data_IF_724092882023
#
_entry.id   IF_724092882023
#
_cell.length_a   1.000
_cell.length_b   1.000
_cell.length_c   1.000
_cell.angle_alpha   90.00
_cell.angle_beta   90.00
_cell.angle_gamma   90.00
#
_symmetry.space_group_name_H-M   'P 1'
#
loop_
_entity.id
_entity.type
_entity.pdbx_description
1 polymer ?
#
# COMPACT_ATOMS: atom_id res chain seq x y z
N UNK A 1 -15.83 -22.05 -38.69
CA UNK A 1 -14.09 -21.74 -38.25
C UNK A 1 -13.80 -20.14 -37.64
N UNK A 2 -14.32 -19.03 -38.34
CA UNK A 2 -14.30 -17.69 -37.51
C UNK A 2 -14.74 -18.02 -36.22
N UNK A 3 -16.17 -17.76 -36.08
CA UNK A 3 -16.73 -18.06 -34.98
C UNK A 3 -16.48 -19.17 -33.61
N UNK A 4 -15.62 -19.93 -33.88
CA UNK A 4 -14.91 -20.42 -32.60
C UNK A 4 -13.96 -20.03 -32.92
N UNK A 5 -13.02 -19.52 -33.42
CA UNK A 5 -11.90 -18.21 -32.54
C UNK A 5 -12.67 -17.04 -32.07
N UNK A 6 -12.84 -16.98 -32.74
CA UNK A 6 -13.59 -15.30 -31.69
C UNK A 6 -14.20 -16.03 -30.34
N UNK A 7 -14.57 -16.96 -30.26
CA UNK A 7 -15.73 -17.21 -29.07
C UNK A 7 -13.80 -17.67 -28.44
N UNK A 8 -12.78 -18.50 -28.56
CA UNK A 8 -11.84 -19.20 -28.04
C UNK A 8 -11.04 -17.98 -27.11
N UNK A 9 -10.97 -16.74 -28.61
CA UNK A 9 -9.65 -15.34 -27.89
C UNK A 9 -11.04 -14.77 -26.57
N UNK A 10 -12.02 -14.90 -26.66
CA UNK A 10 -12.86 -13.86 -25.74
C UNK A 10 -12.67 -14.69 -24.29
N UNK A 11 -13.31 -16.03 -24.25
CA UNK A 11 -12.84 -16.92 -23.02
C UNK A 11 -11.18 -16.66 -22.83
N UNK A 12 -10.09 -16.44 -23.56
CA UNK A 12 -8.84 -16.62 -23.05
C UNK A 12 -8.50 -15.36 -22.61
N UNK A 13 -9.29 -13.78 -23.30
CA UNK A 13 -9.02 -12.57 -22.59
C UNK A 13 -9.48 -12.85 -21.06
N UNK A 14 -11.28 -13.27 -21.29
CA UNK A 14 -11.74 -13.37 -19.84
C UNK A 14 -10.65 -14.10 -18.48
N UNK A 15 -10.04 -15.21 -19.07
CA UNK A 15 -9.22 -15.80 -17.61
C UNK A 15 -7.81 -15.15 -17.87
N UNK A 16 -7.65 -14.51 -18.53
CA UNK A 16 -6.48 -13.53 -18.89
C UNK A 16 -6.83 -12.57 -17.53
N UNK A 17 -7.94 -11.63 -17.67
CA UNK A 17 -8.04 -10.96 -16.77
C UNK A 17 -8.35 -11.33 -15.07
N UNK A 18 -9.17 -12.24 -14.91
CA UNK A 18 -9.34 -12.92 -14.01
C UNK A 18 -8.12 -13.21 -13.37
N UNK A 19 -6.82 -14.29 -13.58
CA UNK A 19 -5.83 -14.20 -13.35
C UNK A 19 -5.10 -13.12 -12.62
N UNK A 20 -5.24 -11.88 -13.56
CA UNK A 20 -4.16 -11.08 -13.38
C UNK A 20 -4.88 -9.89 -11.86
N UNK A 21 -5.87 -10.23 -11.97
CA UNK A 21 -6.86 -9.16 -10.90
C UNK A 21 -6.69 -10.35 -9.35
N UNK A 22 -6.65 -11.45 -9.39
CA UNK A 22 -6.54 -12.08 -8.54
C UNK A 22 -4.80 -12.20 -7.79
N UNK A 23 -4.07 -12.65 -9.13
CA UNK A 23 -2.91 -12.83 -8.53
C UNK A 23 -2.10 -11.44 -7.95
N UNK A 24 -3.00 -10.23 -8.32
CA UNK A 24 -2.11 -8.83 -8.36
C UNK A 24 -2.74 -8.50 -6.45
N UNK A 25 -4.00 -9.15 -6.47
CA UNK A 25 -4.72 -8.94 -5.10
C UNK A 25 -3.87 -10.04 -3.96
N UNK A 26 -3.98 -11.13 -4.58
CA UNK A 26 -2.46 -11.86 -3.68
C UNK A 26 -1.60 -11.18 -3.30
N UNK A 27 -0.78 -10.78 -4.33
CA UNK A 27 0.27 -10.01 -4.13
C UNK A 27 0.34 -9.25 -3.03
N UNK A 28 -0.73 -7.85 -3.08
CA UNK A 28 -1.52 -7.06 -2.02
C UNK A 28 -1.12 -7.42 -0.57
N UNK A 29 -2.46 -8.74 -0.86
CA UNK A 29 -2.99 -9.21 0.19
C UNK A 29 -2.33 -9.71 1.56
N UNK A 30 -1.21 -10.89 0.79
CA UNK A 30 -0.44 -11.59 1.57
C UNK A 30 1.13 -11.78 1.41
N UNK A 31 1.30 -10.25 0.35
CA UNK A 31 2.80 -9.76 0.24
C UNK A 31 3.84 -11.00 -0.44
N UNK A 32 2.82 -11.22 -1.47
CA UNK A 32 3.73 -12.37 -2.40
C UNK A 32 4.32 -11.39 -3.32
N UNK A 33 5.40 -11.53 -3.05
CA UNK A 33 6.25 -10.14 -3.97
C UNK A 33 6.79 -10.69 -5.74
N UNK A 34 6.63 -11.88 -5.90
CA UNK A 34 6.76 -12.61 -7.20
C UNK A 34 5.88 -12.25 -7.72
N UNK A 35 4.42 -12.65 -7.36
CA UNK A 35 3.14 -12.03 -8.20
C UNK A 35 3.08 -10.42 -8.82
N UNK A 36 3.88 -9.68 -7.87
CA UNK A 36 3.91 -8.22 -8.26
C UNK A 36 4.58 -8.03 -9.48
N UNK A 37 5.52 -8.65 -10.14
CA UNK A 37 6.40 -8.97 -11.00
C UNK A 37 5.98 -9.60 -12.41
N UNK A 38 4.52 -10.84 -11.87
CA UNK A 38 4.12 -11.25 -12.94
C UNK A 38 2.60 -11.60 -13.22
N UNK A 39 2.09 -10.59 -12.46
CA UNK A 39 0.57 -10.56 -12.49
C UNK A 39 -0.46 -10.15 -13.68
N UNK A 40 0.80 -9.07 -13.79
CA UNK A 40 -0.17 -7.92 -15.01
C UNK A 40 0.22 -8.72 -16.30
N UNK A 41 1.14 -9.77 -16.84
CA UNK A 41 2.13 -10.09 -18.14
C UNK A 41 0.56 -10.38 -18.59
N UNK A 42 -0.32 -11.28 -18.21
CA UNK A 42 -1.21 -11.43 -19.23
C UNK A 42 -2.55 -10.45 -19.27
N UNK A 43 -2.93 -9.25 -18.80
CA UNK A 43 -3.75 -8.38 -19.08
C UNK A 43 -2.96 -7.66 -19.97
N UNK A 44 -1.82 -7.26 -20.02
CA UNK A 44 -1.02 -6.47 -20.67
C UNK A 44 -1.03 -7.05 -22.09
N UNK A 45 -0.46 -8.77 -22.07
CA UNK A 45 -0.89 -9.64 -23.30
C UNK A 45 -2.04 -9.26 -24.00
N UNK A 46 -2.89 -9.29 -23.96
CA UNK A 46 -4.58 -9.14 -23.93
C UNK A 46 -5.11 -7.64 -24.26
N UNK A 47 -4.36 -6.91 -23.88
CA UNK A 47 -4.32 -5.42 -24.15
C UNK A 47 -3.28 -4.58 -25.32
N UNK A 48 -2.44 -5.36 -25.78
CA UNK A 48 -1.35 -5.55 -26.97
C UNK A 48 -1.98 -5.87 -27.61
N UNK A 49 -2.98 -6.93 -27.95
CA UNK A 49 -3.62 -7.47 -29.00
C UNK A 49 -5.09 -7.18 -29.21
N UNK A 50 -5.53 -6.22 -28.45
CA UNK A 50 -6.85 -5.40 -28.92
C UNK A 50 -6.65 -4.21 -29.65
N UNK A 51 -7.38 -3.98 -30.63
CA UNK A 51 -7.62 -3.13 -31.97
C UNK A 51 -8.97 -1.74 -31.42
N UNK A 52 -9.98 -2.56 -30.41
CA UNK A 52 -10.93 -1.67 -30.60
C UNK A 52 -10.92 -0.91 -29.21
N UNK A 53 -11.09 0.63 -28.92
CA UNK A 53 -10.70 1.37 -27.47
C UNK A 53 -12.03 0.94 -26.65
N UNK A 54 -13.38 0.32 -27.01
CA UNK A 54 -14.41 0.12 -26.27
C UNK A 54 -14.48 -1.13 -25.51
N UNK A 55 -13.41 -1.80 -26.45
CA UNK A 55 -12.64 -3.45 -25.65
C UNK A 55 -11.75 -2.89 -24.65
N UNK A 56 -11.06 -1.74 -24.84
CA UNK A 56 -9.72 -1.65 -23.90
C UNK A 56 -10.78 -1.05 -22.87
N UNK A 57 -11.56 -0.31 -22.47
CA UNK A 57 -12.48 0.34 -21.99
C UNK A 57 -12.87 -0.88 -20.71
N UNK A 58 -13.61 -1.90 -21.75
CA UNK A 58 -13.66 -3.11 -21.03
C UNK A 58 -13.37 -3.66 -20.07
N UNK A 59 -12.05 -4.16 -20.93
CA UNK A 59 -11.42 -5.27 -19.86
C UNK A 59 -10.63 -4.21 -19.18
N UNK A 60 -10.25 -3.39 -19.14
CA UNK A 60 -9.75 -2.01 -17.82
C UNK A 60 -10.57 -1.91 -16.72
N UNK A 61 -11.62 -1.95 -17.10
CA UNK A 61 -12.83 -1.40 -16.05
C UNK A 61 -12.97 -2.67 -15.15
N UNK A 62 -13.31 -3.93 -15.88
CA UNK A 62 -13.73 -5.45 -15.51
C UNK A 62 -11.97 -5.96 -15.02
N UNK A 63 -11.19 -5.45 -15.06
CA UNK A 63 -9.68 -5.97 -14.38
C UNK A 63 -9.42 -5.10 -13.21
N UNK A 64 -10.24 -4.02 -13.34
CA UNK A 64 -9.92 -3.27 -11.58
C UNK A 64 -10.93 -3.61 -10.82
N UNK A 65 -12.38 -3.76 -11.50
CA UNK A 65 -13.59 -4.18 -10.57
C UNK A 65 -13.16 -5.34 -9.96
N UNK A 66 -12.34 -6.52 -10.42
CA UNK A 66 -12.26 -7.50 -10.02
C UNK A 66 -11.40 -7.29 -8.61
N UNK A 67 -9.98 -6.42 -9.59
CA UNK A 67 -8.85 -6.33 -8.31
C UNK A 67 -9.71 -5.42 -7.27
N UNK A 68 -10.14 -4.59 -7.54
CA UNK A 68 -10.60 -3.61 -5.94
C UNK A 68 -11.67 -4.17 -4.80
N UNK A 69 -12.36 -5.31 -5.66
CA UNK A 69 -13.51 -6.50 -4.95
C UNK A 69 -12.70 -6.73 -3.86
N UNK A 70 -11.54 -7.30 -4.55
CA UNK A 70 -10.85 -8.36 -3.96
C UNK A 70 -9.66 -7.33 -2.71
N UNK A 71 -9.47 -6.54 -3.40
CA UNK A 71 -7.97 -6.23 -2.20
C UNK A 71 -8.64 -5.19 -1.42
N UNK A 72 -10.64 -4.90 -1.86
CA UNK A 72 -10.57 -3.86 -0.34
C UNK A 72 -11.69 -4.54 0.10
N UNK A 73 -11.71 -6.10 0.36
CA UNK A 73 -12.86 -6.91 0.70
C UNK A 73 -13.21 -6.62 2.58
N UNK A 74 -12.11 -6.28 3.19
CA UNK A 74 -12.10 -6.19 4.39
C UNK A 74 -12.55 -4.78 5.06
N UNK A 75 -13.24 -3.93 3.86
CA UNK A 75 -13.79 -2.95 3.99
C UNK A 75 -15.69 -3.60 4.78
N UNK A 76 -15.91 -4.46 4.34
CA UNK A 76 -17.53 -5.57 5.02
C UNK A 76 -17.22 -5.66 6.34
N UNK A 77 -16.09 -6.20 6.98
CA UNK A 77 -16.21 -6.19 8.21
C UNK A 77 -16.21 -4.94 9.19
N UNK A 78 -15.23 -3.65 8.41
CA UNK A 78 -15.02 -2.59 9.01
C UNK A 78 -16.34 -1.85 9.01
N UNK A 79 -17.28 -2.23 8.18
CA UNK A 79 -18.23 -1.12 8.04
C UNK A 79 -19.36 -1.67 8.92
N UNK A 80 -19.28 -3.23 8.94
CA UNK A 80 -20.11 -4.01 10.22
C UNK A 80 -19.51 -3.75 11.53
N UNK A 81 -18.49 -3.81 11.97
CA UNK A 81 -18.19 -3.32 13.11
C UNK A 81 -18.65 -1.61 13.55
N UNK A 82 -18.56 -1.09 12.61
CA UNK A 82 -19.66 0.27 12.76
C UNK A 82 -21.19 0.29 12.57
N UNK A 83 -21.84 -0.98 12.83
CA UNK A 83 -22.71 -1.50 12.99
C UNK A 83 -23.34 -0.70 11.94
N UNK A 84 -22.64 -1.15 10.74
CA UNK A 84 -23.35 -0.94 9.47
C UNK A 84 -23.96 -2.21 8.90
N UNK A 85 -25.49 -2.80 8.24
CA UNK A 85 -26.06 -3.89 7.62
C UNK A 85 -24.64 -4.16 6.79
N UNK A 86 -25.31 -5.92 6.24
CA UNK A 86 -23.58 -6.78 5.72
C UNK A 86 -24.50 -6.14 4.09
N UNK A 87 -25.58 -5.94 3.75
CA UNK A 87 -26.05 -5.51 2.52
C UNK A 87 -25.48 -4.03 2.10
N UNK A 88 -25.28 -2.86 2.97
CA UNK A 88 -25.36 -1.97 2.87
C UNK A 88 -23.59 -1.71 2.59
N UNK A 89 -23.16 -2.99 3.84
CA UNK A 89 -21.24 -3.00 3.25
C UNK A 89 -21.02 -3.31 2.58
N UNK A 90 -21.76 -4.65 1.67
CA UNK A 90 -21.43 -4.88 0.06
C UNK A 90 -22.15 -4.28 -0.93
N UNK A 91 -22.70 -3.39 -1.03
CA UNK A 91 -23.06 -2.02 -1.66
C UNK A 91 -22.11 -0.90 -1.48
N UNK A 92 -21.51 -0.56 -0.64
CA UNK A 92 -20.82 0.28 -0.47
C UNK A 92 -19.16 -0.22 -1.47
N UNK A 93 -18.46 -1.46 -0.76
CA UNK A 93 -17.60 -2.35 -1.29
C UNK A 93 -18.37 -1.96 -2.91
N UNK A 94 -18.88 -2.74 -3.06
CA UNK A 94 -18.95 -2.51 -4.89
C UNK A 94 -18.89 -0.95 -5.78
N UNK A 95 -19.49 -0.21 -4.72
CA UNK A 95 -19.64 1.10 -5.27
C UNK A 95 -18.48 2.03 -5.28
N UNK A 96 -17.22 1.29 -4.28
CA UNK A 96 -16.08 2.27 -4.30
C UNK A 96 -15.15 1.11 -5.07
N UNK A 97 -14.97 -0.12 -5.04
CA UNK A 97 -14.71 -0.86 -6.66
C UNK A 97 -14.78 -0.34 -7.75
N UNK A 98 -16.11 -0.30 -8.04
CA UNK A 98 -16.45 0.27 -9.46
C UNK A 98 -16.00 1.68 -9.77
N UNK A 99 -16.08 2.44 -8.72
CA UNK A 99 -15.27 4.05 -9.00
C UNK A 99 -13.71 3.66 -9.01
N UNK A 100 -13.48 3.16 -8.27
CA UNK A 100 -11.88 3.07 -8.42
C UNK A 100 -11.23 2.44 -9.76
N UNK A 101 -11.87 1.04 -10.47
CA UNK A 101 -11.76 0.26 -11.76
C UNK A 101 -11.33 1.56 -12.18
N UNK A 102 -12.12 2.83 -12.93
CA UNK A 102 -11.80 3.72 -13.41
C UNK A 102 -10.82 4.70 -14.11
N UNK A 103 -9.70 4.20 -12.79
CA UNK A 103 -8.58 4.91 -13.09
C UNK A 103 -7.49 3.81 -14.22
N UNK A 104 -7.99 2.51 -14.35
CA UNK A 104 -7.59 1.67 -15.16
C UNK A 104 -7.61 1.59 -16.75
N UNK A 105 -9.18 2.27 -16.92
CA UNK A 105 -9.52 3.09 -18.46
C UNK A 105 -8.30 4.45 -18.58
N UNK A 106 -7.97 5.46 -17.80
CA UNK A 106 -6.98 5.95 -18.21
C UNK A 106 -5.50 5.49 -18.14
N UNK A 107 -5.16 4.41 -17.20
CA UNK A 107 -3.80 4.25 -17.44
C UNK A 107 -3.63 3.38 -18.87
N UNK A 108 -4.89 3.13 -19.63
CA UNK A 108 -4.54 1.89 -20.59
C UNK A 108 -4.86 2.66 -21.93
N UNK A 109 -5.13 3.61 -21.70
CA UNK A 109 -5.82 4.25 -23.01
C UNK A 109 -4.90 5.01 -23.80
N UNK A 110 -3.46 5.46 -23.13
CA UNK A 110 -2.88 6.10 -23.85
C UNK A 110 -1.34 4.91 -24.41
N UNK A 111 -1.08 4.16 -23.32
CA UNK A 111 -0.54 2.72 -24.56
C UNK A 111 -0.98 2.27 -26.04
N UNK A 112 -3.16 2.18 -25.80
CA UNK A 112 -3.60 1.61 -26.79
C UNK A 112 -3.09 2.59 -28.13
N UNK A 113 -3.02 3.98 -28.20
CA UNK A 113 -2.81 4.65 -28.94
C UNK A 113 -0.95 4.43 -29.38
N UNK A 114 -0.27 4.25 -28.68
CA UNK A 114 1.17 3.91 -29.30
C UNK A 114 1.57 2.56 -29.70
N UNK A 115 0.54 1.78 -29.72
CA UNK A 115 0.75 0.09 -29.80
C UNK A 115 1.70 0.17 -31.21
N UNK A 116 0.91 1.03 -32.49
CA UNK A 116 1.71 1.18 -33.64
C UNK A 116 3.08 1.45 -33.36
N UNK A 117 3.74 1.90 -32.68
CA UNK A 117 5.29 1.97 -32.61
C UNK A 117 5.75 1.48 -31.97
N UNK A 118 5.67 -0.03 -31.66
CA UNK A 118 6.35 -1.03 -31.53
C UNK A 118 6.65 -0.96 -30.02
N UNK A 119 7.45 -2.08 -29.71
CA UNK A 119 7.75 -2.89 -28.31
C UNK A 119 8.08 -1.80 -27.03
N UNK A 120 9.19 -0.81 -27.90
CA UNK A 120 9.80 0.20 -26.59
C UNK A 120 8.67 1.22 -26.57
N UNK A 121 7.88 1.89 -27.45
CA UNK A 121 7.13 3.37 -27.19
C UNK A 121 5.95 2.12 -26.43
N UNK A 122 5.13 1.22 -26.56
CA UNK A 122 3.80 0.60 -26.18
C UNK A 122 3.83 0.71 -24.59
N UNK A 123 5.77 -0.29 -24.16
CA UNK A 123 6.12 -0.17 -22.94
C UNK A 123 6.10 0.82 -22.25
N UNK A 124 7.05 1.84 -22.77
CA UNK A 124 7.45 2.89 -21.89
C UNK A 124 6.02 3.66 -21.75
N UNK A 125 5.02 3.78 -22.48
CA UNK A 125 3.43 4.44 -22.30
C UNK A 125 3.16 3.80 -21.23
N UNK A 126 2.81 2.09 -21.45
CA UNK A 126 2.39 1.94 -20.54
C UNK A 126 2.68 1.92 -19.01
N UNK A 127 4.25 2.00 -18.73
CA UNK A 127 4.92 2.07 -17.80
C UNK A 127 4.70 3.65 -17.00
N UNK A 128 4.85 4.98 -17.98
CA UNK A 128 4.63 6.26 -17.74
C UNK A 128 2.93 6.60 -17.02
N UNK A 129 2.01 6.17 -17.99
CA UNK A 129 0.91 5.95 -17.69
C UNK A 129 0.35 5.44 -16.20
N UNK A 130 1.00 3.89 -15.99
CA UNK A 130 0.28 3.37 -14.79
C UNK A 130 1.32 4.53 -13.59
N UNK A 131 2.93 5.18 -13.77
CA UNK A 131 3.02 5.43 -13.11
C UNK A 131 2.40 7.41 -12.34
N UNK A 132 1.94 7.85 -13.78
CA UNK A 132 1.43 9.01 -13.30
C UNK A 132 0.31 8.94 -13.15
N UNK A 133 -0.25 7.89 -12.45
CA UNK A 133 -1.67 7.94 -12.19
C UNK A 133 -1.47 7.70 -10.84
N UNK A 134 -0.88 7.05 -10.97
CA UNK A 134 -0.10 6.80 -8.89
C UNK A 134 0.73 8.28 -8.07
N UNK A 135 0.82 8.38 -9.19
CA UNK A 135 1.38 10.13 -8.94
C UNK A 135 0.30 11.10 -8.51
N UNK A 136 -0.50 11.31 -9.72
CA UNK A 136 -1.49 12.02 -9.65
C UNK A 136 -3.00 11.54 -8.42
N UNK A 137 -2.89 10.43 -8.22
CA UNK A 137 -3.48 9.66 -7.15
C UNK A 137 -3.36 10.53 -5.45
N UNK A 138 -1.56 10.79 -5.70
CA UNK A 138 -1.75 11.84 -4.21
C UNK A 138 -1.96 12.77 -4.13
N UNK A 139 -1.47 13.53 -5.16
CA UNK A 139 -2.29 14.72 -5.54
C UNK A 139 -3.51 15.47 -5.27
N UNK A 140 -4.32 14.35 -5.93
CA UNK A 140 -5.33 14.54 -5.94
C UNK A 140 -6.20 14.37 -4.71
N UNK A 141 -5.32 13.77 -3.44
CA UNK A 141 -6.52 13.54 -2.40
C UNK A 141 -6.53 14.34 -1.57
N UNK A 142 -6.11 15.73 -1.65
CA UNK A 142 -6.57 16.61 -0.68
C UNK A 142 -8.07 16.84 -1.45
N UNK A 143 -8.45 16.29 -2.87
CA UNK A 143 -9.90 16.99 -2.90
C UNK A 143 -10.50 16.05 -3.06
N UNK A 144 -10.25 14.61 -3.10
CA UNK A 144 -10.89 13.61 -3.20
C UNK A 144 -10.46 12.13 -1.59
N UNK A 145 -11.57 11.27 -2.12
CA UNK A 145 -11.02 10.02 -1.06
C UNK A 145 -10.62 9.28 -1.98
N UNK A 146 -9.07 9.31 -1.73
CA UNK A 146 -9.00 8.22 -2.80
C UNK A 146 -7.71 7.46 -1.78
N UNK A 147 -7.83 6.34 -2.65
CA UNK A 147 -6.55 5.19 -1.80
C UNK A 147 -5.05 5.32 -2.30
N UNK A 148 -4.26 5.87 -1.67
CA UNK A 148 -2.90 6.20 -2.28
C UNK A 148 -1.54 5.00 -1.83
N UNK A 149 -2.46 4.50 -1.08
CA UNK A 149 -1.58 2.94 -0.95
C UNK A 149 -1.46 1.98 -1.62
N UNK A 150 -2.34 1.96 -2.65
CA UNK A 150 -2.42 0.86 -4.17
C UNK A 150 -1.39 1.42 -4.96
N UNK A 151 0.06 1.66 -4.21
CA UNK A 151 0.63 1.45 -5.58
C UNK A 151 1.33 -0.08 -5.80
N UNK A 152 1.70 -0.06 -7.06
CA UNK A 152 2.43 -1.58 -7.01
C UNK A 152 3.80 -1.91 -6.52
N UNK A 153 4.62 -0.67 -6.59
CA UNK A 153 5.33 -0.63 -5.42
C UNK A 153 5.77 -1.48 -3.95
N UNK A 154 4.41 -1.69 -3.63
CA UNK A 154 3.91 -1.74 -1.91
C UNK A 154 4.20 -3.12 -2.19
N UNK A 155 3.79 -3.95 -3.15
CA UNK A 155 3.97 -5.41 -3.24
C UNK A 155 5.19 -5.77 -3.58
N UNK A 156 6.14 -4.69 -3.37
CA UNK A 156 7.80 -5.34 -3.09
C UNK A 156 8.32 -4.67 -1.58
N UNK A 157 8.41 -5.98 -1.10
CA UNK A 157 9.10 -6.45 0.44
C UNK A 157 10.71 -5.77 0.37
N UNK A 158 11.34 -6.16 1.38
CA UNK A 158 12.39 -5.77 1.77
C UNK A 158 13.85 -5.60 1.08
N UNK A 159 13.92 -6.73 -0.66
CA UNK A 159 15.39 -6.83 -1.40
C UNK A 159 14.90 -5.08 -2.35
N UNK A 160 13.78 -4.82 -2.78
CA UNK A 160 13.61 -3.41 -3.52
C UNK A 160 14.20 -2.14 -3.12
N UNK A 161 12.89 -1.96 -1.34
CA UNK A 161 13.29 -0.60 -0.86
C UNK A 161 14.55 -0.01 -0.44
N UNK A 162 15.70 -0.29 -0.60
CA UNK A 162 16.53 0.69 -0.49
C UNK A 162 16.94 1.35 -1.74
N UNK A 163 16.36 1.06 -3.20
CA UNK A 163 16.26 1.24 -3.98
C UNK A 163 15.46 2.67 -3.82
N UNK A 164 14.03 2.50 -3.05
CA UNK A 164 13.62 3.49 -3.13
C UNK A 164 14.49 4.99 -3.00
N UNK A 165 15.35 4.98 -1.91
CA UNK A 165 16.52 6.12 -1.78
C UNK A 165 16.72 6.99 -3.11
N UNK A 166 16.90 6.04 -4.06
CA UNK A 166 17.50 6.69 -5.52
C UNK A 166 16.33 6.96 -6.26
N UNK A 167 15.41 6.26 -6.39
CA UNK A 167 14.17 6.19 -7.80
C UNK A 167 13.15 6.69 -7.43
N UNK A 168 12.81 6.87 -5.59
CA UNK A 168 11.61 6.48 -4.91
C UNK A 168 10.70 5.51 -5.75
N UNK A 169 9.04 5.69 -4.77
CA UNK A 169 8.50 4.52 -4.62
C UNK A 169 7.63 4.35 -6.54
N UNK A 170 7.52 5.65 -7.11
CA UNK A 170 7.21 5.94 -8.17
C UNK A 170 8.14 5.11 -9.53
N UNK A 171 9.78 5.55 -9.44
CA UNK A 171 10.42 4.48 -9.71
C UNK A 171 10.51 2.80 -9.73
N UNK A 172 10.20 2.86 -9.08
CA UNK A 172 10.14 1.03 -8.73
C UNK A 172 8.72 0.65 -9.46
N UNK A 173 7.58 1.32 -9.32
CA UNK A 173 6.46 0.89 -10.11
C UNK A 173 6.70 1.09 -11.29
N UNK A 174 7.61 1.98 -12.21
CA UNK A 174 8.15 1.96 -13.43
C UNK A 174 8.88 0.87 -14.13
N UNK A 175 9.74 0.53 -13.17
CA UNK A 175 10.32 -0.43 -13.47
C UNK A 175 9.70 -1.35 -13.63
N UNK A 176 9.04 -2.38 -12.61
CA UNK A 176 7.98 -3.31 -12.64
C UNK A 176 7.08 -3.41 -13.80
N UNK A 177 6.05 -2.51 -13.72
CA UNK A 177 5.44 -2.31 -15.41
C UNK A 177 6.02 -2.11 -16.70
N UNK A 178 7.45 -1.53 -16.69
CA UNK A 178 8.09 -1.65 -17.77
C UNK A 178 8.52 -3.31 -18.37
N UNK A 179 8.73 -4.17 -17.40
CA UNK A 179 9.25 -5.14 -17.17
C UNK A 179 7.97 -6.13 -17.52
N UNK A 180 7.10 -6.01 -17.15
CA UNK A 180 5.72 -6.91 -17.46
C UNK A 180 5.30 -6.72 -19.17
N UNK A 181 5.19 -5.14 -19.26
CA UNK A 181 4.89 -4.56 -20.40
C UNK A 181 5.84 -5.26 -21.64
N UNK A 182 6.93 -5.06 -21.82
CA UNK A 182 7.92 -5.48 -22.16
C UNK A 182 7.90 -7.08 -22.32
N UNK A 183 7.49 -7.93 -21.47
CA UNK A 183 7.48 -9.27 -21.55
C UNK A 183 6.48 -9.65 -22.30
N UNK A 184 5.48 -8.76 -21.94
CA UNK A 184 3.58 -9.50 -22.75
C UNK A 184 3.86 -8.84 -24.21
N UNK A 185 4.66 -7.64 -24.66
CA UNK A 185 4.74 -7.82 -25.76
C UNK A 185 5.55 -8.57 -26.34
N UNK A 186 6.71 -8.78 -26.10
CA UNK A 186 7.21 -9.75 -27.12
C UNK A 186 6.93 -11.23 -26.25
N UNK A 187 6.04 -11.91 -26.28
CA UNK A 187 5.99 -12.93 -25.69
C UNK A 187 5.88 -13.99 -27.05
N UNK A 188 5.47 -13.93 -28.06
CA UNK A 188 5.52 -14.09 -29.24
C UNK A 188 6.60 -14.55 -29.90
N UNK A 189 7.65 -13.85 -30.05
CA UNK A 189 9.08 -13.26 -29.62
C UNK A 189 10.08 -14.11 -28.68
N UNK A 190 10.08 -15.44 -28.61
CA UNK A 190 10.71 -16.15 -27.56
C UNK A 190 12.26 -16.12 -26.85
N UNK A 191 12.98 -15.88 -28.09
CA UNK A 191 14.07 -15.20 -28.11
C UNK A 191 14.63 -14.05 -27.23
N UNK A 192 13.47 -13.18 -27.50
CA UNK A 192 13.70 -11.59 -27.13
C UNK A 192 13.18 -12.02 -25.47
N UNK A 193 12.04 -12.21 -25.78
CA UNK A 193 11.21 -12.60 -24.03
C UNK A 193 12.16 -13.20 -23.14
N UNK A 194 13.22 -14.42 -23.53
CA UNK A 194 14.35 -15.14 -22.63
C UNK A 194 15.17 -14.24 -22.73
N UNK A 195 15.85 -13.68 -23.59
CA UNK A 195 16.66 -12.12 -23.02
C UNK A 195 16.42 -11.42 -21.90
N UNK A 196 14.93 -11.05 -21.95
CA UNK A 196 14.68 -9.87 -21.08
C UNK A 196 14.42 -10.81 -19.75
N UNK A 197 13.84 -11.64 -19.57
CA UNK A 197 14.12 -12.36 -18.36
C UNK A 197 15.03 -12.81 -17.89
N UNK A 198 16.31 -13.21 -18.56
CA UNK A 198 17.82 -13.19 -17.94
C UNK A 198 18.28 -11.81 -17.59
N UNK A 199 18.05 -10.99 -18.10
CA UNK A 199 18.56 -9.66 -17.75
C UNK A 199 17.71 -8.89 -16.40
N UNK A 200 16.49 -9.29 -16.41
CA UNK A 200 15.95 -8.76 -15.09
C UNK A 200 16.26 -9.97 -14.19
N UNK A 201 16.63 -11.08 -14.29
CA UNK A 201 17.10 -12.13 -13.45
C UNK A 201 18.07 -11.41 -12.70
N UNK A 202 19.47 -11.12 -14.00
CA UNK A 202 20.62 -10.02 -13.08
C UNK A 202 20.72 -8.94 -12.76
N UNK A 203 19.31 -8.20 -13.00
CA UNK A 203 19.18 -6.89 -12.26
C UNK A 203 18.87 -7.62 -10.89
N UNK A 204 17.76 -7.93 -10.44
CA UNK A 204 17.13 -8.37 -9.09
C UNK A 204 18.55 -9.33 -8.52
N UNK A 205 19.47 -9.71 -9.01
CA UNK A 205 20.55 -11.05 -8.37
C UNK A 205 21.60 -9.28 -7.97
N UNK A 206 21.76 -8.52 -8.47
CA UNK A 206 22.98 -7.63 -8.55
C UNK A 206 22.21 -6.36 -7.73
N UNK A 207 21.03 -6.28 -7.81
CA UNK A 207 20.31 -5.80 -6.97
C UNK A 207 19.90 -5.99 -5.38
N UNK A 208 19.90 -7.27 -5.31
CA UNK A 208 20.05 -7.74 -3.75
C UNK A 208 21.45 -7.62 -3.19
N UNK A 209 22.29 -8.27 -4.24
CA UNK A 209 23.50 -7.91 -3.29
C UNK A 209 24.20 -6.12 -3.23
N UNK A 210 23.71 -5.21 -3.98
CA UNK A 210 23.88 -4.06 -3.85
C UNK A 210 23.33 -4.33 -2.38
N UNK A 211 21.90 -3.62 -2.36
CA UNK A 211 21.19 -3.51 -1.02
C UNK A 211 22.07 -3.84 0.02
N UNK A 212 22.78 -5.19 0.02
CA UNK A 212 23.12 -5.73 1.58
C UNK A 212 24.62 -4.95 1.63
N UNK A 213 25.43 -4.75 0.78
CA UNK A 213 26.58 -4.03 0.83
C UNK A 213 25.76 -2.46 1.18
N UNK A 214 24.99 -1.92 0.56
CA UNK A 214 24.99 -0.17 1.18
C UNK A 214 23.79 -0.47 2.84
N UNK A 215 23.40 -1.18 3.34
CA UNK A 215 23.28 -1.59 4.71
C UNK A 215 24.41 -2.51 5.49
N UNK A 216 25.08 -2.70 4.95
CA UNK A 216 26.00 -2.91 5.51
C UNK A 216 27.54 -1.83 5.79
N UNK A 217 27.82 -1.04 4.77
CA UNK A 217 28.50 -0.02 4.75
C UNK A 217 28.15 1.30 5.73
N UNK A 218 26.61 1.11 5.98
CA UNK A 218 26.00 2.63 6.69
C UNK A 218 26.92 2.51 7.95
N UNK A 219 27.52 4.24 8.26
CA UNK A 219 28.40 4.40 9.34
C UNK A 219 27.68 3.66 10.89
N UNK A 220 28.55 2.76 11.56
CA UNK A 220 27.50 2.52 12.48
C UNK A 220 27.09 3.54 13.71
N UNK A 221 25.64 3.56 13.15
CA UNK A 221 24.98 4.62 14.05
C UNK A 221 24.85 4.24 15.67
N UNK A 222 24.78 5.08 16.69
CA UNK A 222 24.19 4.85 17.83
C UNK A 222 23.44 4.17 17.21
N UNK A 223 23.42 3.10 18.29
CA UNK A 223 21.78 2.09 18.49
C UNK A 223 20.79 2.51 19.25
N UNK A 224 19.73 2.65 19.17
CA UNK A 224 18.99 3.33 20.00
C UNK A 224 17.82 2.11 20.29
N UNK A 225 17.46 1.71 21.64
CA UNK A 225 16.79 1.03 22.02
C UNK A 225 15.25 1.47 22.00
N UNK A 226 14.26 0.42 20.63
CA UNK A 226 12.99 1.81 20.93
C UNK A 226 11.83 0.32 21.49
N UNK A 227 11.28 0.69 21.89
CA UNK A 227 9.56 0.02 21.96
C UNK A 227 8.53 0.63 21.59
N UNK A 228 7.63 -0.42 20.87
CA UNK A 228 6.60 0.06 20.48
C UNK A 228 5.56 -0.72 21.06
N UNK A 229 4.42 0.37 21.58
CA UNK A 229 3.23 -0.13 22.22
C UNK A 229 2.10 -0.14 21.83
N UNK A 230 1.19 -1.22 21.31
CA UNK A 230 -0.13 -1.53 21.24
C UNK A 230 -0.68 -2.04 22.06
N UNK A 231 -1.38 -1.01 22.80
CA UNK A 231 -2.81 -1.50 23.35
C UNK A 231 -4.27 -2.10 23.00
N UNK A 232 -4.11 -1.57 21.30
CA UNK A 232 -5.49 -2.98 20.79
C UNK A 232 -6.47 -2.13 21.54
N UNK A 233 -7.17 -0.89 21.81
CA UNK A 233 -8.17 -0.80 22.59
C UNK A 233 -9.19 -0.74 21.11
N UNK A 234 -9.96 -1.48 21.62
CA UNK A 234 -11.65 -1.39 20.49
C UNK A 234 -12.30 0.06 20.46
N UNK A 235 -11.95 0.44 18.94
CA UNK A 235 -12.59 1.99 18.76
C UNK A 235 -13.84 2.41 18.98
N UNK A 236 -14.68 1.22 19.77
CA UNK A 236 -15.87 1.78 20.37
C UNK A 236 -15.90 2.17 22.18
N UNK A 237 -15.50 1.17 22.41
CA UNK A 237 -14.87 1.23 23.66
C UNK A 237 -14.11 2.59 24.63
N UNK A 238 -13.30 3.51 23.28
CA UNK A 238 -12.22 4.03 23.24
C UNK A 238 -13.00 5.58 24.03
N UNK A 239 -14.33 5.85 23.53
CA UNK A 239 -14.87 7.39 23.81
C UNK A 239 -15.44 7.14 25.42
N UNK A 240 -16.06 5.51 25.39
CA UNK A 240 -16.61 5.54 26.49
C UNK A 240 -15.94 5.58 27.29
N UNK A 241 -16.67 6.42 28.53
CA UNK A 241 -16.15 6.52 29.96
C UNK A 241 -16.26 5.75 30.55
N UNK A 242 -17.15 4.42 30.87
CA UNK A 242 -17.30 3.66 31.23
C UNK A 242 -15.63 2.73 31.38
N UNK A 243 -15.30 2.83 29.97
CA UNK A 243 -14.17 1.99 29.62
C UNK A 243 -12.59 2.87 29.96
N UNK A 244 -12.60 3.70 30.80
CA UNK A 244 -11.37 4.48 30.35
C UNK A 244 -10.46 4.20 31.32
N UNK A 245 -10.89 4.08 32.66
CA UNK A 245 -10.35 3.29 34.10
C UNK A 245 -9.28 2.13 33.50
N UNK A 246 -10.16 1.29 32.53
CA UNK A 246 -9.67 -0.36 31.96
C UNK A 246 -8.66 -0.16 31.03
N UNK A 247 -8.84 1.09 29.76
CA UNK A 247 -7.80 1.26 28.69
C UNK A 247 -6.53 1.96 30.04
N UNK A 248 -6.89 2.69 30.46
CA UNK A 248 -5.11 3.09 31.36
C UNK A 248 -4.52 1.97 32.29
N UNK A 249 -5.26 0.88 33.12
CA UNK A 249 -4.91 0.15 33.46
C UNK A 249 -4.29 -0.76 32.14
N UNK A 250 -4.57 -0.76 31.32
CA UNK A 250 -3.93 -2.06 29.55
C UNK A 250 -2.46 -1.11 29.11
N UNK A 251 -2.72 -0.17 29.46
CA UNK A 251 -1.32 0.92 29.45
C UNK A 251 -0.71 1.10 30.08
N UNK A 252 -1.39 0.86 31.60
CA UNK A 252 -0.24 1.05 32.63
C UNK A 252 0.61 -0.40 32.85
N UNK A 253 -0.14 -1.47 32.33
CA UNK A 253 0.71 -3.13 32.08
C UNK A 253 1.34 -2.79 31.40
N UNK A 254 1.01 -2.32 30.18
CA UNK A 254 2.30 -2.19 28.86
C UNK A 254 3.63 -1.52 29.54
N UNK A 255 3.37 -0.49 29.81
CA UNK A 255 4.33 0.49 30.15
C UNK A 255 5.72 -0.27 30.99
N UNK A 256 4.81 -0.56 32.22
CA UNK A 256 5.67 -1.41 33.39
C UNK A 256 6.15 -1.98 33.15
N UNK A 257 5.96 -2.63 31.66
CA UNK A 257 6.71 -3.81 31.11
C UNK A 257 7.97 -3.44 30.90
N UNK A 258 8.02 -2.45 30.54
CA UNK A 258 9.45 -1.40 30.01
C UNK A 258 10.29 -0.79 31.19
N UNK A 259 9.55 -0.72 32.64
CA UNK A 259 10.72 -0.20 33.60
C UNK A 259 12.06 -0.28 33.70
N UNK A 260 12.53 -2.10 33.59
CA UNK A 260 13.64 -2.50 33.06
C UNK A 260 14.83 -2.28 32.30
N UNK A 261 13.71 -2.33 31.20
CA UNK A 261 14.51 -3.14 29.92
C UNK A 261 15.54 -1.63 28.97
N UNK A 262 15.92 -0.20 29.89
CA UNK A 262 16.64 0.26 29.52
C UNK A 262 16.25 1.21 28.18
N UNK A 263 15.41 1.61 27.66
CA UNK A 263 14.52 2.00 26.67
C UNK A 263 15.14 3.37 26.16
N UNK A 264 15.48 3.50 25.27
CA UNK A 264 15.39 5.15 24.91
C UNK A 264 14.22 5.93 24.50
N UNK A 265 13.59 5.39 23.20
CA UNK A 265 11.91 5.87 22.80
C UNK A 265 11.14 4.59 22.83
N UNK A 266 10.14 4.96 23.30
CA UNK A 266 8.82 4.72 23.50
C UNK A 266 7.68 4.77 22.25
N UNK A 267 7.31 4.23 21.35
CA UNK A 267 6.29 4.62 20.71
C UNK A 267 4.99 4.38 20.98
N UNK A 268 4.39 5.24 20.58
CA UNK A 268 2.54 4.88 20.84
C UNK A 268 2.20 4.88 19.89
N UNK A 269 1.11 4.22 19.16
CA UNK A 269 0.26 4.40 18.08
C UNK A 269 -0.77 5.93 17.67
N UNK A 270 -1.57 5.96 16.77
CA UNK A 270 -2.46 7.20 16.52
C UNK A 270 -3.41 6.80 17.13
N UNK A 271 -3.80 8.24 18.28
CA UNK A 271 -4.76 8.11 19.46
C UNK A 271 -4.81 7.11 20.69
N UNK A 272 -3.55 6.98 20.70
CA UNK A 272 -2.98 6.14 21.97
C UNK A 272 -3.86 6.28 22.91
N UNK A 273 -4.42 7.61 23.59
CA UNK A 273 -4.89 7.99 24.64
C UNK A 273 -6.05 7.94 24.98
N UNK A 274 -6.87 7.37 26.11
CA UNK A 274 -8.30 7.32 26.33
C UNK A 274 -8.87 9.05 26.64
N UNK A 275 -8.24 10.02 26.00
CA UNK A 275 -8.58 10.98 26.61
C UNK A 275 -8.04 12.18 25.70
N UNK A 276 -8.22 13.22 25.65
CA UNK A 276 -7.15 14.81 25.12
C UNK A 276 -6.17 14.79 25.60
N UNK A 277 -4.86 15.19 24.99
CA UNK A 277 -3.59 15.26 25.83
C UNK A 277 -3.48 16.50 26.44
N UNK A 278 -4.29 17.87 26.35
CA UNK A 278 -4.66 18.84 26.98
C UNK A 278 -5.84 18.90 28.09
N UNK A 279 -6.00 17.43 27.99
CA UNK A 279 -7.09 17.21 29.79
C UNK A 279 -5.80 17.05 30.71
N UNK A 280 -6.07 17.55 31.95
CA UNK A 280 -4.76 17.87 32.99
C UNK A 280 -4.55 16.74 33.69
N UNK A 281 -5.85 15.65 33.64
CA UNK A 281 -6.14 14.45 34.62
C UNK A 281 -5.61 13.98 33.42
N UNK A 282 -5.54 13.25 31.75
CA UNK A 282 -5.13 12.30 31.21
C UNK A 282 -3.57 12.51 31.11
N UNK A 283 -3.22 14.38 30.97
CA UNK A 283 -1.97 15.07 30.83
C UNK A 283 -1.21 14.14 32.08
N UNK A 284 -1.49 14.44 33.21
CA UNK A 284 -0.88 14.18 34.50
C UNK A 284 -0.31 12.47 34.75
N UNK A 285 -1.19 11.86 33.80
CA UNK A 285 -1.26 10.51 34.02
C UNK A 285 -0.12 10.18 33.06
N UNK A 286 -0.36 10.30 31.89
CA UNK A 286 0.69 10.40 30.98
C UNK A 286 1.93 10.48 31.44
N UNK A 287 2.58 11.63 31.84
CA UNK A 287 3.66 12.12 32.32
C UNK A 287 4.19 11.10 33.40
N UNK A 288 3.33 10.21 34.44
CA UNK A 288 3.81 9.38 35.62
C UNK A 288 4.39 8.48 34.65
N UNK A 289 3.74 7.66 33.80
CA UNK A 289 4.03 6.97 32.70
C UNK A 289 5.33 6.85 32.28
N UNK A 290 5.87 8.33 31.53
CA UNK A 290 6.90 8.64 30.70
C UNK A 290 8.28 8.57 31.87
N UNK A 291 7.88 9.59 33.33
CA UNK A 291 8.92 9.12 34.20
C UNK A 291 9.20 7.44 34.50
N UNK A 292 8.49 6.53 34.69
CA UNK A 292 8.88 5.15 34.63
C UNK A 292 9.60 4.72 33.89
N UNK A 293 9.44 4.80 32.45
CA UNK A 293 10.34 4.11 32.02
C UNK A 293 11.88 5.21 31.84
N UNK A 294 11.75 6.34 31.87
CA UNK A 294 13.12 7.01 31.96
C UNK A 294 13.53 7.40 30.03
N UNK A 295 12.11 7.17 29.34
CA UNK A 295 12.57 7.21 27.83
C UNK A 295 11.90 8.58 27.38
N UNK A 296 12.13 8.36 26.10
CA UNK A 296 11.58 9.98 25.24
C UNK A 296 10.59 8.66 24.79
N UNK A 297 9.75 9.71 24.66
CA UNK A 297 7.95 9.39 24.09
C UNK A 297 7.40 9.51 23.26
N UNK A 298 6.93 8.76 22.10
CA UNK A 298 5.93 9.95 20.81
C UNK A 298 5.09 9.26 20.78
N UNK A 299 4.15 9.98 21.45
CA UNK A 299 2.44 9.61 21.52
C UNK A 299 1.81 10.07 20.65
N UNK A 300 0.65 9.38 19.74
CA UNK A 300 -0.21 9.36 18.79
C UNK A 300 -1.26 10.10 19.54
N UNK A 301 -1.91 11.26 19.82
CA UNK A 301 -3.30 11.62 20.37
C UNK A 301 -3.68 13.08 19.45
N UNK A 302 -5.12 13.29 20.34
CA UNK A 302 -6.25 14.57 19.60
C UNK A 302 -5.72 15.73 20.60
N UNK A 303 -5.44 16.76 20.04
CA UNK A 303 -5.14 17.84 20.91
C UNK A 303 -6.26 18.81 20.40
N UNK A 304 -6.69 20.03 21.38
CA UNK A 304 -7.49 21.11 21.15
C UNK A 304 -7.37 22.27 20.84
N UNK A 305 -5.50 22.23 21.02
CA UNK A 305 -4.41 23.27 21.14
C UNK A 305 -4.51 24.03 19.56
N UNK A 306 -5.20 24.91 19.26
CA UNK A 306 -5.29 25.95 18.36
C UNK A 306 -6.17 24.98 17.08
N UNK A 307 -7.43 24.37 17.90
CA UNK A 307 -8.35 23.39 17.04
C UNK A 307 -8.14 22.07 17.33
N UNK A 308 -8.85 21.18 16.73
CA UNK A 308 -8.88 19.65 16.41
C UNK A 308 -7.86 19.67 15.89
N UNK A 309 -6.71 18.66 16.15
CA UNK A 309 -5.71 18.06 15.44
C UNK A 309 -5.74 16.88 16.19
N UNK A 310 -5.27 16.03 15.17
CA UNK A 310 -4.47 14.80 15.52
C UNK A 310 -2.93 14.88 15.47
N UNK A 311 -1.99 14.57 16.27
CA UNK A 311 -0.72 14.82 16.49
C UNK A 311 0.08 14.21 16.84
N UNK A 312 1.04 14.30 16.76
CA UNK A 312 2.05 12.78 17.14
C UNK A 312 3.43 14.50 18.35
N UNK A 313 3.18 13.86 19.40
CA UNK A 313 3.54 14.57 20.66
C UNK A 313 5.39 14.44 21.01
N UNK A 314 6.41 14.48 20.72
CA UNK A 314 7.63 14.37 21.41
C UNK A 314 7.47 14.43 23.00
N UNK A 315 7.38 13.61 24.14
CA UNK A 315 7.89 13.81 25.60
C UNK A 315 9.07 13.51 26.03
N UNK A 316 9.95 14.51 26.62
CA UNK A 316 11.20 14.10 27.38
C UNK A 316 10.92 13.18 28.66
N UNK A 317 12.06 12.00 29.14
CA UNK A 317 12.00 11.97 30.53
C UNK A 317 11.38 12.39 31.29
N UNK A 318 11.49 13.56 31.65
CA UNK A 318 10.75 14.58 32.43
C UNK A 318 9.49 14.56 32.28
N UNK A 319 8.78 14.73 31.28
CA UNK A 319 7.80 14.95 30.93
C UNK A 319 7.06 15.79 30.56
N UNK A 320 8.12 16.53 29.96
CA UNK A 320 7.53 17.95 29.17
C UNK A 320 7.64 17.57 27.54
N UNK A 321 6.61 18.59 27.13
CA UNK A 321 6.49 18.10 25.66
C UNK A 321 7.45 18.85 25.14
N UNK A 322 8.13 18.65 24.28
CA UNK A 322 9.25 19.18 22.94
C UNK A 322 8.66 19.27 22.19
N UNK A 323 8.14 18.68 21.37
CA UNK A 323 7.47 18.90 19.55
C UNK A 323 5.92 18.69 19.68
#
# INVERSE_FOLDING_TARGET
MSDIKEKANKIKNILFILFSAISLSISYNFNVSILGWLALIPLFYSLKNETKFKKIIFISFSFGSIFYIQALYWIIPTLQAGGVNIFLSIFALLLLSLTMSLEFIFIFALPFYFNHFGCPAWSLTMASSWTLIEFLKIQINKFAVWFPWFSLAYTQNNNLMPYTYYVGIYGITFIMVLFQASIAYSIEERKKTMLKIILFSLFVISSSYLSKKLVLNSPSQEKIKIAIIQPSVDYYKKWDLNYFNEIKKDIETLISSLEDKRIDLVIWPENALPGWIDDKDVFSWLVKLVKKTKAYHIVGSVSRIDGKHVSAFLISPDGEIIQ
#
